data_IF_273688892724
#
_entry.id   IF_273688892724
#
_cell.length_a   1.000
_cell.length_b   1.000
_cell.length_c   1.000
_cell.angle_alpha   90.00
_cell.angle_beta   90.00
_cell.angle_gamma   90.00
#
_symmetry.space_group_name_H-M   'P 1'
#
loop_
_entity.id
_entity.type
_entity.pdbx_description
1 polymer ?
#
# COMPACT_ATOMS: atom_id res chain seq x y z
N UNK A 1 -44.37 1.96 -1.58
CA UNK A 1 -44.42 2.54 -2.49
C UNK A 1 -43.52 1.85 -3.36
N UNK A 2 -43.58 0.56 -4.21
CA UNK A 2 -42.59 -0.24 -4.65
C UNK A 2 -42.21 0.29 -6.42
N UNK A 3 -41.08 1.05 -6.40
CA UNK A 3 -40.45 1.85 -7.18
C UNK A 3 -40.44 1.16 -8.60
N UNK A 4 -41.22 1.64 -9.85
CA UNK A 4 -41.28 1.06 -10.62
C UNK A 4 -40.28 1.26 -11.84
N UNK A 5 -39.33 2.30 -11.96
CA UNK A 5 -38.71 2.89 -13.15
C UNK A 5 -37.05 2.61 -12.73
N UNK A 6 -36.98 1.13 -12.52
CA UNK A 6 -35.34 0.66 -12.97
C UNK A 6 -34.87 0.07 -13.76
N UNK A 7 -33.92 0.90 -14.20
CA UNK A 7 -33.58 0.22 -15.77
C UNK A 7 -32.18 -0.12 -16.00
N UNK A 8 -31.32 -0.01 -15.14
CA UNK A 8 -29.92 -0.20 -14.85
C UNK A 8 -29.54 -0.34 -13.02
N UNK A 9 -29.14 -1.71 -12.62
CA UNK A 9 -28.72 -2.03 -11.65
C UNK A 9 -27.57 -2.02 -11.62
N UNK A 10 -27.03 -1.53 -10.49
CA UNK A 10 -25.01 -1.66 -10.39
C UNK A 10 -25.14 -1.79 -9.17
N UNK A 11 -24.06 -3.02 -8.92
CA UNK A 11 -23.83 -3.40 -7.72
C UNK A 11 -22.46 -3.27 -7.08
N UNK A 12 -21.90 -2.91 -6.24
CA UNK A 12 -20.75 -2.58 -5.69
C UNK A 12 -20.53 -3.23 -4.44
N UNK A 13 -19.50 -4.06 -4.78
CA UNK A 13 -18.67 -4.81 -3.09
C UNK A 13 -17.67 -4.34 -2.89
N UNK A 14 -17.00 -5.26 -2.20
CA UNK A 14 -15.44 -5.34 -1.19
C UNK A 14 -14.81 -6.42 -1.79
N UNK A 15 -13.70 -6.49 -2.32
CA UNK A 15 -12.69 -7.87 -2.28
C UNK A 15 -12.55 -8.48 -0.69
N UNK A 16 -12.51 -10.08 -0.48
CA UNK A 16 -12.36 -10.13 0.53
C UNK A 16 -10.88 -10.20 1.14
N UNK A 17 -9.89 -9.93 -0.09
CA UNK A 17 -8.31 -10.00 0.10
C UNK A 17 -8.16 -8.31 0.10
N UNK A 18 -6.93 -7.88 0.84
CA UNK A 18 -6.61 -7.25 1.25
C UNK A 18 -5.28 -6.85 -0.05
N UNK A 19 -5.12 -5.52 -0.93
CA UNK A 19 -4.25 -5.50 -1.37
C UNK A 19 -3.22 -4.27 -0.59
N UNK A 20 -1.76 -4.70 -0.98
CA UNK A 20 -1.60 -3.35 -0.62
C UNK A 20 -1.14 -2.20 -1.20
N UNK A 21 -0.83 -1.11 -0.89
CA UNK A 21 -0.65 -0.05 -1.76
C UNK A 21 0.22 0.24 -1.12
N UNK A 22 1.03 1.48 -2.22
CA UNK A 22 2.05 2.36 -1.72
C UNK A 22 1.81 3.60 -1.52
N UNK A 23 1.98 4.46 -0.43
CA UNK A 23 1.67 5.51 -0.08
C UNK A 23 3.12 6.68 -0.53
N UNK A 24 2.66 7.64 -0.74
CA UNK A 24 3.81 9.08 -1.19
C UNK A 24 4.94 8.45 -0.71
N UNK A 25 6.13 9.01 -1.33
CA UNK A 25 7.80 8.94 -0.32
C UNK A 25 7.42 9.77 0.91
N UNK A 26 8.35 9.31 2.01
CA UNK A 26 7.80 10.28 3.08
C UNK A 26 9.50 10.22 3.60
N UNK A 27 9.71 11.09 4.56
CA UNK A 27 10.88 11.12 5.65
C UNK A 27 10.79 10.11 6.93
N UNK A 28 11.27 8.85 6.57
CA UNK A 28 11.38 8.10 7.55
C UNK A 28 12.35 7.99 9.16
N UNK A 29 13.11 8.32 8.57
CA UNK A 29 14.48 8.70 9.38
C UNK A 29 15.42 9.70 9.11
N UNK A 30 16.35 9.98 10.13
CA UNK A 30 17.09 10.80 10.40
C UNK A 30 18.59 10.12 10.94
N UNK A 31 19.70 10.17 10.68
CA UNK A 31 20.71 9.70 11.29
C UNK A 31 21.55 10.78 11.25
N UNK A 32 22.67 11.02 12.07
CA UNK A 32 23.35 11.85 12.26
C UNK A 32 24.68 10.88 13.22
N UNK A 33 25.88 11.47 12.87
CA UNK A 33 27.20 10.73 13.49
C UNK A 33 28.65 11.56 13.26
N UNK A 34 29.20 10.68 13.58
CA UNK A 34 31.14 11.36 13.27
C UNK A 34 31.48 10.08 13.26
N UNK A 35 32.60 9.80 12.00
CA UNK A 35 33.38 8.98 12.01
C UNK A 35 34.70 9.38 12.49
N UNK A 36 35.63 8.29 13.41
CA UNK A 36 36.99 8.48 13.45
C UNK A 36 38.36 8.09 12.57
N UNK A 37 39.21 8.91 12.50
CA UNK A 37 40.43 8.18 11.43
C UNK A 37 40.65 6.66 11.59
N UNK A 38 39.70 5.50 12.93
CA UNK A 38 40.10 4.22 12.93
C UNK A 38 38.94 3.49 12.88
N UNK A 39 37.91 4.41 12.64
CA UNK A 39 36.34 3.59 12.18
C UNK A 39 36.50 2.58 11.34
N UNK A 40 36.88 2.95 9.94
CA UNK A 40 36.59 1.94 8.85
C UNK A 40 35.64 1.75 8.13
N UNK A 41 34.42 0.59 8.85
CA UNK A 41 32.97 0.36 8.26
C UNK A 41 32.51 0.06 9.73
N UNK A 42 31.12 1.08 9.39
CA UNK A 42 30.00 1.06 10.47
C UNK A 42 29.02 0.35 9.56
N UNK A 43 27.59 -0.47 10.17
CA UNK A 43 26.57 -0.26 9.60
C UNK A 43 25.64 0.23 10.71
N UNK A 44 24.89 0.86 10.18
CA UNK A 44 23.51 1.33 11.26
C UNK A 44 22.71 0.40 10.82
N UNK A 45 21.79 0.15 11.82
CA UNK A 45 20.13 -0.70 11.36
C UNK A 45 19.15 0.42 11.85
N UNK A 46 18.59 0.81 10.93
CA UNK A 46 17.41 1.86 10.93
C UNK A 46 16.17 1.53 10.76
N UNK A 47 15.97 1.37 11.89
CA UNK A 47 14.01 1.09 11.81
C UNK A 47 13.07 2.28 10.81
N UNK A 48 12.24 2.46 10.78
CA UNK A 48 11.26 2.98 9.74
C UNK A 48 9.88 3.47 11.53
N UNK A 49 10.06 3.09 12.07
CA UNK A 49 9.08 3.39 13.40
C UNK A 49 10.09 3.16 14.83
N UNK A 50 9.51 4.08 15.65
CA UNK A 50 10.49 3.68 17.17
C UNK A 50 9.70 2.24 17.40
N UNK A 51 8.09 2.06 17.51
CA UNK A 51 7.78 0.94 17.68
C UNK A 51 7.82 0.02 16.81
N UNK A 52 8.58 0.01 15.62
CA UNK A 52 8.52 -1.14 14.82
C UNK A 52 7.59 -1.60 14.24
N UNK A 53 6.37 -1.07 14.12
CA UNK A 53 5.43 -0.97 13.48
C UNK A 53 5.17 -0.94 12.10
N UNK A 54 5.92 -0.37 11.23
CA UNK A 54 5.24 0.58 10.63
C UNK A 54 5.86 -0.22 9.01
N UNK A 55 5.66 -0.73 8.30
CA UNK A 55 6.18 -1.10 6.84
C UNK A 55 6.45 0.05 6.10
N UNK A 56 7.43 -0.48 5.45
CA UNK A 56 8.17 0.99 4.04
C UNK A 56 8.80 -0.20 2.93
N UNK A 57 8.78 0.53 1.51
CA UNK A 57 9.15 0.17 0.63
C UNK A 57 9.64 0.95 -0.06
N UNK A 58 11.00 0.52 -0.86
CA UNK A 58 11.76 1.37 -1.70
C UNK A 58 12.43 2.26 -0.87
N UNK A 59 13.06 1.87 -0.01
CA UNK A 59 14.21 2.90 0.95
C UNK A 59 15.54 4.00 -0.20
N UNK A 60 15.28 5.32 0.28
CA UNK A 60 16.23 6.36 -0.49
C UNK A 60 17.37 6.87 0.57
N UNK A 61 18.23 6.23 0.39
CA UNK A 61 19.10 7.47 1.41
C UNK A 61 19.43 8.94 0.43
N UNK A 62 19.03 9.99 1.32
CA UNK A 62 19.39 11.83 0.80
C UNK A 62 20.58 11.79 1.64
N UNK A 63 21.17 12.30 0.85
CA UNK A 63 22.88 12.97 2.01
C UNK A 63 22.57 14.37 2.42
N UNK A 64 22.10 14.47 3.35
CA UNK A 64 22.24 16.26 3.63
C UNK A 64 23.50 16.92 3.51
N UNK A 65 24.58 16.23 4.46
CA UNK A 65 26.03 16.55 4.51
C UNK A 65 27.00 15.47 4.73
N UNK A 66 28.11 15.23 4.21
CA UNK A 66 28.85 14.38 4.56
C UNK A 66 30.55 15.44 4.35
N UNK A 67 31.07 15.84 5.54
CA UNK A 67 32.33 17.03 5.73
C UNK A 67 33.16 15.86 6.21
N UNK A 68 34.16 16.05 5.73
CA UNK A 68 35.58 15.70 6.06
C UNK A 68 36.49 16.18 6.33
N UNK A 69 37.85 15.91 7.03
CA UNK A 69 38.57 16.59 7.37
C UNK A 69 39.79 16.60 6.01
N UNK A 70 40.99 17.25 6.23
CA UNK A 70 41.87 17.04 4.99
C UNK A 70 42.39 15.61 4.74
N UNK A 71 42.51 15.20 6.16
CA UNK A 71 43.13 14.13 6.21
C UNK A 71 42.22 12.91 5.25
N UNK A 72 41.22 12.85 5.32
CA UNK A 72 40.55 12.02 4.84
C UNK A 72 40.22 12.15 3.38
N UNK A 73 40.71 13.70 3.29
CA UNK A 73 40.20 14.37 1.70
C UNK A 73 41.35 13.74 1.29
N UNK A 74 42.60 13.45 1.53
CA UNK A 74 43.78 12.70 0.42
C UNK A 74 43.73 11.33 0.94
N UNK A 75 43.79 10.89 1.86
CA UNK A 75 43.55 9.33 1.75
C UNK A 75 42.30 8.73 1.04
N UNK A 76 40.82 9.74 0.56
CA UNK A 76 39.98 8.83 -0.08
C UNK A 76 38.75 9.70 0.26
N UNK A 77 37.62 9.09 0.02
CA UNK A 77 36.26 9.92 -0.09
C UNK A 77 35.09 8.89 0.61
N UNK A 78 35.05 9.12 2.09
CA UNK A 78 33.62 8.46 2.61
C UNK A 78 32.92 7.65 1.50
N UNK A 79 32.51 6.60 2.05
CA UNK A 79 31.51 5.65 1.08
C UNK A 79 30.01 5.22 1.87
N UNK A 80 29.52 5.94 1.05
CA UNK A 80 27.95 5.92 1.90
C UNK A 80 27.32 4.59 0.67
N UNK A 81 26.10 3.76 1.58
CA UNK A 81 25.23 3.47 0.55
C UNK A 81 24.11 2.61 1.43
N UNK A 82 23.18 2.74 1.41
CA UNK A 82 21.60 1.84 1.52
C UNK A 82 21.42 0.37 1.11
N UNK A 83 21.87 -0.48 2.06
CA UNK A 83 21.54 -1.86 1.99
C UNK A 83 20.12 -2.12 2.20
N UNK A 84 19.15 -2.49 0.96
CA UNK A 84 17.87 -2.91 1.34
C UNK A 84 17.61 -4.51 1.79
N UNK A 85 17.94 -5.08 2.97
CA UNK A 85 17.59 -6.67 2.79
C UNK A 85 16.85 -7.19 3.95
N UNK A 86 16.13 -6.09 3.95
CA UNK A 86 14.95 -6.35 4.96
C UNK A 86 14.12 -7.67 4.19
N UNK A 87 13.94 -7.56 2.94
CA UNK A 87 12.61 -8.43 1.90
C UNK A 87 13.14 -9.75 2.20
N UNK A 88 14.51 -10.04 2.53
CA UNK A 88 15.36 -11.55 2.15
C UNK A 88 15.45 -12.14 3.55
N UNK A 89 14.80 -11.29 4.54
CA UNK A 89 15.13 -11.63 6.19
C UNK A 89 13.51 -13.01 6.60
N UNK A 90 14.53 -13.92 7.23
CA UNK A 90 13.87 -15.62 7.11
C UNK A 90 12.54 -15.13 7.98
N UNK A 91 12.74 -14.20 8.91
CA UNK A 91 11.56 -13.68 10.03
C UNK A 91 10.48 -12.46 9.46
N UNK A 92 9.35 -13.12 9.29
CA UNK A 92 8.50 -12.61 8.63
C UNK A 92 7.45 -11.51 9.18
N UNK A 93 8.10 -11.68 10.33
CA UNK A 93 7.77 -10.52 10.89
C UNK A 93 8.72 -9.38 11.06
N UNK A 94 9.93 -9.04 10.42
CA UNK A 94 10.91 -7.87 10.41
C UNK A 94 11.21 -7.63 9.23
N UNK A 95 9.89 -8.61 7.94
CA UNK A 95 10.36 -7.84 6.54
C UNK A 95 9.49 -6.28 5.92
N UNK A 96 10.49 -5.34 5.25
CA UNK A 96 10.40 -4.45 4.91
C UNK A 96 9.78 -3.41 6.29
N UNK A 97 10.59 -3.34 7.49
CA UNK A 97 10.66 -2.87 8.61
C UNK A 97 11.76 -1.67 9.17
N UNK A 98 13.02 -2.25 8.25
CA UNK A 98 14.84 -1.50 8.93
C UNK A 98 15.17 -1.36 7.31
N UNK A 99 16.20 -0.63 7.56
CA UNK A 99 16.96 -0.45 6.46
C UNK A 99 18.60 -0.35 7.02
N UNK A 100 19.70 -0.80 6.13
CA UNK A 100 20.95 -0.54 6.93
C UNK A 100 21.64 0.01 6.06
N UNK A 101 22.14 0.96 6.70
CA UNK A 101 23.03 1.96 6.07
C UNK A 101 24.26 2.12 6.46
N UNK A 102 25.18 1.68 5.36
CA UNK A 102 26.58 1.44 5.71
C UNK A 102 27.14 2.98 5.67
N UNK A 103 28.24 2.77 6.50
CA UNK A 103 28.97 4.60 6.44
C UNK A 103 30.40 4.00 6.48
N UNK A 104 31.55 4.12 5.31
CA UNK A 104 32.44 3.62 4.91
C UNK A 104 33.43 4.80 4.89
N UNK A 105 34.71 4.99 6.13
CA UNK A 105 35.24 6.12 6.00
C UNK A 105 37.17 5.17 5.74
N UNK A 106 37.69 5.79 5.07
CA UNK A 106 39.15 5.29 5.01
C UNK A 106 39.55 5.37 6.38
N UNK A 107 40.88 4.36 6.67
CA UNK A 107 41.25 3.85 8.09
C UNK A 107 42.89 4.68 7.90
N UNK A 108 42.84 5.66 8.46
CA UNK A 108 44.23 6.45 8.80
C UNK A 108 45.30 5.69 9.51
N UNK A 109 45.01 4.57 10.23
CA UNK A 109 45.80 4.02 11.24
C UNK A 109 47.03 3.53 10.51
N UNK A 110 47.29 3.26 9.13
CA UNK A 110 48.81 2.96 8.66
C UNK A 110 49.60 4.39 8.85
N UNK A 111 48.74 5.53 8.24
CA UNK A 111 49.55 7.06 7.93
C UNK A 111 49.96 7.38 9.80
N UNK A 112 49.14 7.08 10.51
CA UNK A 112 49.62 7.42 11.77
C UNK A 112 50.78 6.52 12.00
N UNK A 113 50.58 5.18 11.90
CA UNK A 113 51.78 4.27 12.10
C UNK A 113 53.71 5.05 11.45
N UNK A 114 52.93 5.15 10.20
CA UNK A 114 54.38 5.90 9.20
C UNK A 114 54.77 7.20 10.24
N UNK A 115 53.61 8.24 10.30
CA UNK A 115 54.37 9.68 11.07
C UNK A 115 54.82 9.44 12.11
N UNK A 116 54.42 8.09 13.46
CA UNK A 116 55.29 7.87 14.22
C UNK A 116 56.47 7.24 14.13
N UNK A 117 56.50 6.63 13.10
CA UNK A 117 57.88 5.84 13.36
C UNK A 117 58.71 6.72 12.38
N UNK A 118 58.26 7.55 11.35
CA UNK A 118 58.79 9.24 11.46
C UNK A 118 59.76 9.89 12.39
N UNK A 119 58.31 10.20 13.27
CA UNK A 119 58.90 11.11 14.75
C UNK A 119 60.00 10.34 15.36
N UNK A 120 59.85 8.89 15.56
CA UNK A 120 61.10 8.23 16.52
C UNK A 120 62.24 8.30 15.38
N UNK A 121 62.31 8.42 13.83
CA UNK A 121 63.27 8.29 13.43
C UNK A 121 63.92 10.03 13.30
N UNK A 122 63.01 10.55 13.46
CA UNK A 122 63.85 12.23 13.25
C UNK A 122 64.63 12.54 14.49
N UNK A 123 64.20 11.93 16.31
CA UNK A 123 65.18 11.89 16.89
C UNK A 123 66.49 11.42 16.38
N UNK A 124 67.05 10.87 15.78
CA UNK A 124 68.51 10.43 15.10
C UNK A 124 68.74 11.41 14.36
N UNK A 125 68.80 12.13 13.79
CA UNK A 125 68.73 13.38 12.94
C UNK A 125 68.98 14.44 13.35
N UNK A 126 69.99 14.79 14.11
CA UNK A 126 70.88 15.62 14.64
C UNK A 126 70.70 17.50 13.88
N UNK A 127 70.30 18.49 14.49
CA UNK A 127 70.90 19.54 13.53
C UNK A 127 72.06 19.51 13.47
N UNK A 128 72.28 20.41 12.57
CA UNK A 128 74.01 20.73 12.25
C UNK A 128 74.34 22.00 12.04
N UNK A 129 75.31 22.30 12.58
CA UNK A 129 75.95 23.35 12.93
C UNK A 129 77.40 23.63 11.90
N UNK A 130 77.21 24.56 11.36
CA UNK A 130 77.95 24.92 9.70
C UNK A 130 78.86 25.79 9.78
N UNK A 131 79.38 25.92 11.72
CA UNK A 131 80.71 26.15 11.43
C UNK A 131 81.18 26.11 13.26
N UNK A 132 82.24 25.28 13.34
CA UNK A 132 82.91 25.45 14.83
C UNK A 132 82.77 26.78 15.51
N UNK A 133 82.29 27.38 16.23
CA UNK A 133 82.68 28.80 17.06
C UNK A 133 81.96 30.20 16.56
N UNK A 134 80.51 30.10 15.99
CA UNK A 134 79.43 30.54 15.86
C UNK A 134 78.59 30.44 14.86
N UNK A 135 78.73 29.37 13.32
CA UNK A 135 77.80 29.16 12.66
C UNK A 135 76.60 29.13 12.84
N UNK A 136 75.75 29.59 11.50
CA UNK A 136 74.26 29.32 11.33
C UNK A 136 73.76 27.77 11.92
N UNK A 137 72.92 27.63 12.67
CA UNK A 137 72.49 26.13 12.67
C UNK A 137 71.15 25.96 12.01
N UNK A 138 72.05 24.95 11.09
CA UNK A 138 70.38 24.38 10.47
C UNK A 138 70.18 23.39 11.09
N UNK A 139 68.35 23.69 11.18
CA UNK A 139 67.12 23.40 12.28
C UNK A 139 67.10 22.29 11.66
N UNK A 140 67.46 20.92 10.51
CA UNK A 140 66.49 19.82 9.73
C UNK A 140 66.22 18.59 11.11
N UNK A 141 66.60 18.38 12.16
CA UNK A 141 66.27 17.41 13.08
C UNK A 141 64.87 18.04 13.46
N UNK A 142 64.92 19.36 14.13
CA UNK A 142 63.90 19.90 14.35
C UNK A 142 62.83 20.26 13.48
N UNK A 143 62.79 20.70 12.27
CA UNK A 143 61.71 20.70 11.35
C UNK A 143 61.40 19.41 10.85
N UNK A 144 62.03 18.07 10.87
CA UNK A 144 61.40 17.01 10.77
C UNK A 144 60.58 16.76 11.61
N UNK A 145 61.44 16.67 13.11
CA UNK A 145 60.33 16.49 14.32
C UNK A 145 58.93 17.46 14.45
N UNK A 146 58.98 18.37 14.43
CA UNK A 146 57.74 19.47 13.97
C UNK A 146 56.76 19.10 12.72
N UNK A 147 57.14 18.50 11.57
CA UNK A 147 56.36 18.23 10.74
C UNK A 147 55.84 16.60 10.85
N UNK A 148 56.26 15.65 11.69
CA UNK A 148 55.99 14.46 11.98
C UNK A 148 54.76 14.92 13.13
N UNK A 149 55.19 15.84 14.19
CA UNK A 149 54.08 15.89 14.83
C UNK A 149 52.70 16.53 14.43
N UNK A 150 52.93 17.72 13.67
CA UNK A 150 51.87 18.50 12.72
C UNK A 150 51.42 17.23 12.25
N UNK A 151 51.70 16.11 11.50
CA UNK A 151 51.05 15.05 10.82
C UNK A 151 50.50 14.19 11.50
N UNK A 152 50.94 13.54 13.03
CA UNK A 152 50.31 12.84 13.41
C UNK A 152 49.17 13.67 14.00
N UNK A 153 49.29 14.91 14.96
CA UNK A 153 48.16 15.43 15.43
C UNK A 153 46.75 15.47 14.64
N UNK A 154 47.19 16.09 12.94
CA UNK A 154 46.23 16.28 11.98
C UNK A 154 45.91 15.12 11.39
N UNK A 155 46.05 13.80 11.84
CA UNK A 155 45.34 12.69 11.65
C UNK A 155 45.21 12.11 12.89
N UNK A 156 44.86 12.79 13.82
CA UNK A 156 44.63 12.41 15.10
C UNK A 156 43.45 12.85 15.54
N UNK A 157 43.59 14.40 15.01
CA UNK A 157 42.30 15.14 14.85
C UNK A 157 41.26 15.08 13.85
N UNK A 158 41.45 14.18 12.62
CA UNK A 158 41.12 13.54 11.78
C UNK A 158 39.49 13.27 11.94
N UNK A 159 38.82 13.85 11.54
CA UNK A 159 36.78 13.57 12.14
C UNK A 159 35.96 13.68 10.65
N UNK A 160 34.88 13.13 10.62
CA UNK A 160 34.26 13.02 9.35
C UNK A 160 32.77 13.08 9.92
N UNK A 161 31.99 14.36 9.53
CA UNK A 161 30.75 14.39 10.26
C UNK A 161 30.05 14.08 8.84
N UNK A 162 28.23 12.99 9.38
CA UNK A 162 27.72 12.78 8.05
C UNK A 162 25.87 13.07 8.83
N UNK A 163 25.37 13.49 8.02
CA UNK A 163 24.12 13.73 8.36
C UNK A 163 23.39 13.31 6.81
N UNK A 164 22.63 12.11 7.34
CA UNK A 164 21.42 11.47 6.11
C UNK A 164 19.95 11.66 7.40
N UNK A 165 19.10 11.54 5.52
CA UNK A 165 17.94 11.17 5.75
C UNK A 165 17.44 10.15 5.09
N UNK A 166 16.90 8.89 5.56
CA UNK A 166 15.97 8.09 4.80
C UNK A 166 14.28 8.23 4.74
N UNK A 167 14.50 8.42 3.67
CA UNK A 167 13.20 8.38 2.66
C UNK A 167 12.28 7.16 2.27
N UNK A 168 11.39 6.86 2.58
CA UNK A 168 10.68 5.19 2.03
C UNK A 168 9.04 5.65 2.14
N UNK A 169 8.80 4.58 1.27
CA UNK A 169 7.50 4.50 0.58
C UNK A 169 6.51 3.62 1.97
N UNK A 170 5.83 3.99 2.36
CA UNK A 170 4.70 3.67 3.65
C UNK A 170 3.73 2.63 2.58
N UNK A 171 3.69 1.29 3.46
CA UNK A 171 2.43 0.53 3.26
C UNK A 171 1.28 0.34 3.42
N UNK A 172 0.28 0.70 2.97
CA UNK A 172 -1.08 -0.22 3.38
C UNK A 172 -1.91 -1.06 2.36
N UNK A 173 -3.04 -1.66 3.57
CA UNK A 173 -4.02 -2.25 3.14
C UNK A 173 -4.92 -1.44 3.52
N UNK A 174 -5.60 -1.89 1.86
CA UNK A 174 -7.17 -1.67 1.31
C UNK A 174 -7.74 -2.18 0.58
N UNK A 175 -8.77 -2.27 0.59
CA UNK A 175 -9.84 -3.21 0.07
C UNK A 175 -9.98 -2.96 -1.43
N UNK A 176 -9.92 -3.75 -2.56
CA UNK A 176 -10.35 -3.02 -3.48
C UNK A 176 -11.93 -2.97 -4.06
N UNK A 177 -12.61 -1.94 -4.34
CA UNK A 177 -13.95 -1.92 -4.85
C UNK A 177 -13.94 -2.61 -6.02
N UNK A 178 -15.28 -3.78 -6.11
CA UNK A 178 -15.83 -4.25 -7.22
C UNK A 178 -17.49 -3.71 -8.06
N UNK A 179 -17.55 -3.77 -9.23
CA UNK A 179 -18.37 -3.43 -9.34
C UNK A 179 -18.64 -4.24 -10.22
N UNK A 180 -20.32 -5.00 -10.65
CA UNK A 180 -21.19 -5.38 -11.45
C UNK A 180 -22.04 -4.95 -12.14
N UNK A 181 -22.49 -4.34 -13.70
CA UNK A 181 -24.14 -4.21 -13.98
C UNK A 181 -24.93 -5.49 -14.74
N UNK A 182 -26.14 -4.96 -14.65
CA UNK A 182 -27.14 -5.11 -15.45
C UNK A 182 -27.77 -4.36 -15.64
N UNK A 183 -28.39 -4.30 -17.34
CA UNK A 183 -29.21 -3.95 -17.99
C UNK A 183 -30.03 -4.12 -18.62
N UNK A 184 -31.53 -3.88 -18.43
CA UNK A 184 -32.34 -4.04 -19.39
C UNK A 184 -32.77 -3.12 -20.48
N UNK A 185 -31.51 -3.85 -21.78
CA UNK A 185 -31.63 -3.20 -22.79
C UNK A 185 -33.01 -2.92 -23.56
N UNK A 186 -33.68 -4.08 -23.62
CA UNK A 186 -35.18 -3.93 -24.48
C UNK A 186 -36.27 -2.95 -23.89
N UNK A 187 -36.11 -2.32 -22.39
CA UNK A 187 -36.90 -1.56 -21.92
C UNK A 187 -36.16 -0.06 -21.85
N UNK A 188 -34.96 -0.34 -21.83
CA UNK A 188 -34.11 1.16 -22.22
C UNK A 188 -34.41 1.50 -23.46
N UNK A 189 -34.07 0.45 -24.82
CA UNK A 189 -34.61 0.83 -26.34
C UNK A 189 -36.48 1.57 -25.83
N UNK A 190 -36.89 1.19 -25.91
CA UNK A 190 -38.17 1.85 -25.53
C UNK A 190 -38.55 3.14 -25.12
N UNK A 191 -37.74 3.64 -23.86
CA UNK A 191 -37.67 4.45 -22.81
C UNK A 191 -37.15 5.53 -23.17
N UNK A 192 -35.42 5.22 -23.81
CA UNK A 192 -34.57 5.74 -24.73
C UNK A 192 -33.87 7.27 -23.38
N UNK A 193 -33.64 6.24 -22.19
CA UNK A 193 -33.01 6.77 -20.99
C UNK A 193 -32.60 5.87 -19.58
N UNK A 194 -31.80 5.87 -19.58
CA UNK A 194 -30.78 4.93 -18.57
C UNK A 194 -31.03 5.56 -17.35
N UNK A 195 -31.86 5.20 -16.37
CA UNK A 195 -32.36 5.61 -14.95
C UNK A 195 -31.02 4.42 -14.10
N UNK A 196 -29.20 4.94 -13.94
CA UNK A 196 -28.96 3.79 -12.96
C UNK A 196 -29.32 3.68 -11.34
N UNK A 197 -29.46 2.34 -10.97
CA UNK A 197 -29.64 2.68 -9.09
C UNK A 197 -28.20 1.91 -8.88
N UNK A 198 -27.40 2.53 -7.81
CA UNK A 198 -26.30 1.60 -7.27
C UNK A 198 -26.92 0.96 -6.09
N UNK A 199 -26.65 -0.02 -6.00
CA UNK A 199 -26.80 -0.23 -4.42
C UNK A 199 -25.60 -0.95 -4.15
N UNK A 200 -25.17 -0.44 -2.97
CA UNK A 200 -23.76 -0.97 -1.98
C UNK A 200 -24.17 -2.37 -1.36
N UNK A 201 -23.52 -3.64 -1.80
CA UNK A 201 -23.39 -4.84 -0.49
C UNK A 201 -22.26 -5.15 0.00
N UNK A 202 -21.95 -5.03 0.76
CA UNK A 202 -20.97 -5.47 1.55
C UNK A 202 -20.32 -7.26 1.36
N UNK A 203 -21.60 -8.01 1.20
CA UNK A 203 -21.29 -9.18 0.87
C UNK A 203 -20.53 -9.14 -0.21
N UNK A 204 -21.06 -8.72 -0.86
CA UNK A 204 -20.38 -9.16 -2.25
C UNK A 204 -19.33 -9.52 -2.63
N UNK A 205 -18.46 -10.19 -2.85
CA UNK A 205 -17.02 -10.43 -2.67
C UNK A 205 -16.00 -10.47 -4.15
N UNK A 206 -16.50 -11.05 -4.93
CA UNK A 206 -16.19 -11.21 -6.40
C UNK A 206 -17.07 -10.36 -7.03
N UNK A 207 -16.73 -10.53 -8.21
CA UNK A 207 -17.52 -9.54 -10.03
C UNK A 207 -18.74 -10.89 -10.32
N UNK A 208 -18.37 -11.70 -9.84
CA UNK A 208 -19.51 -12.62 -10.01
C UNK A 208 -20.62 -12.65 -9.21
N UNK A 209 -20.30 -12.38 -8.29
CA UNK A 209 -21.63 -12.35 -7.05
C UNK A 209 -21.79 -11.03 -7.49
N UNK A 210 -21.23 -9.91 -7.43
CA UNK A 210 -21.83 -8.97 -7.75
C UNK A 210 -22.63 -8.85 -9.04
N UNK A 211 -22.45 -9.45 -10.04
CA UNK A 211 -23.53 -9.94 -11.17
C UNK A 211 -24.33 -10.74 -10.98
N UNK A 212 -24.44 -11.73 -10.27
CA UNK A 212 -25.18 -13.08 -10.00
C UNK A 212 -26.40 -11.87 -9.14
N UNK A 213 -26.10 -11.39 -8.01
CA UNK A 213 -27.02 -10.49 -7.14
C UNK A 213 -27.52 -9.03 -8.51
N UNK A 214 -26.77 -8.65 -9.04
CA UNK A 214 -27.60 -7.47 -9.75
C UNK A 214 -28.23 -8.03 -11.19
N UNK A 215 -28.12 -9.42 -11.59
CA UNK A 215 -28.81 -9.90 -12.47
C UNK A 215 -30.10 -10.40 -11.48
N UNK A 216 -30.52 -11.11 -10.78
CA UNK A 216 -31.15 -11.62 -9.74
C UNK A 216 -32.76 -10.16 -9.42
N UNK A 217 -31.64 -9.47 -9.58
CA UNK A 217 -32.36 -7.80 -9.07
C UNK A 217 -32.96 -7.28 -10.66
N UNK A 218 -32.40 -7.63 -11.73
CA UNK A 218 -32.88 -7.16 -12.79
C UNK A 218 -34.04 -8.09 -12.98
N UNK A 219 -34.11 -9.53 -13.32
CA UNK A 219 -35.10 -10.54 -13.08
C UNK A 219 -36.62 -10.06 -12.29
N UNK A 220 -36.12 -9.90 -10.52
CA UNK A 220 -37.18 -9.37 -9.83
C UNK A 220 -37.71 -8.43 -10.35
N UNK A 221 -36.80 -7.22 -10.93
CA UNK A 221 -37.80 -6.37 -11.34
C UNK A 221 -38.35 -5.84 -13.15
N UNK A 222 -38.12 -6.54 -13.37
CA UNK A 222 -38.72 -7.31 -14.70
C UNK A 222 -40.12 -7.90 -14.35
N UNK A 223 -39.73 -8.91 -13.55
CA UNK A 223 -41.05 -9.46 -12.90
C UNK A 223 -42.47 -8.38 -12.56
N UNK A 224 -42.10 -7.61 -11.33
CA UNK A 224 -42.88 -6.42 -11.31
C UNK A 224 -43.33 -5.69 -11.82
N UNK A 225 -42.66 -6.07 -13.13
CA UNK A 225 -43.45 -4.85 -14.28
C UNK A 225 -44.25 -6.09 -14.77
N UNK A 226 -44.55 -6.96 -14.97
CA UNK A 226 -45.69 -7.93 -15.12
C UNK A 226 -45.78 -8.46 -14.12
N UNK A 227 -46.48 -7.55 -13.04
CA UNK A 227 -47.47 -8.55 -12.15
C UNK A 227 -48.80 -7.96 -12.22
N UNK A 228 -49.31 -8.81 -12.32
CA UNK A 228 -51.00 -9.27 -12.52
C UNK A 228 -52.11 -9.12 -11.40
N UNK A 229 -53.29 -8.56 -11.01
CA UNK A 229 -54.40 -8.71 -9.44
C UNK A 229 -55.28 -9.23 -10.30
N UNK A 230 -56.19 -10.32 -9.96
CA UNK A 230 -57.00 -10.89 -10.52
C UNK A 230 -58.04 -11.60 -9.50
N UNK A 231 -58.82 -11.85 -9.61
CA UNK A 231 -60.49 -12.94 -8.56
C UNK A 231 -60.98 -14.27 -9.85
N UNK A 232 -60.98 -14.45 -9.15
CA UNK A 232 -61.09 -16.48 -9.27
C UNK A 232 -62.05 -17.12 -8.30
N UNK A 233 -63.46 -17.63 -8.68
CA UNK A 233 -63.71 -18.67 -7.84
C UNK A 233 -62.80 -19.90 -7.61
N UNK A 234 -62.84 -19.98 -6.07
CA UNK A 234 -61.94 -21.05 -5.38
C UNK A 234 -62.23 -22.48 -6.02
N UNK A 235 -60.84 -22.93 -6.05
CA UNK A 235 -60.72 -24.47 -6.51
C UNK A 235 -60.04 -25.13 -5.54
N UNK A 236 -59.97 -24.64 -4.51
CA UNK A 236 -58.75 -25.14 -3.22
C UNK A 236 -57.69 -26.28 -3.58
N UNK A 237 -57.42 -25.77 -4.50
CA UNK A 237 -55.99 -26.75 -5.07
C UNK A 237 -54.66 -25.24 -5.33
N UNK A 238 -54.97 -24.60 -5.57
CA UNK A 238 -53.92 -23.04 -5.79
C UNK A 238 -53.62 -22.63 -4.47
N UNK A 239 -52.08 -22.53 -4.46
CA UNK A 239 -51.86 -22.23 -3.27
C UNK A 239 -50.52 -21.45 -3.68
N UNK A 240 -50.17 -20.27 -2.96
CA UNK A 240 -48.94 -19.32 -2.73
C UNK A 240 -47.46 -20.36 -3.18
N UNK A 241 -46.65 -19.64 -4.37
CA UNK A 241 -46.06 -20.35 -5.26
C UNK A 241 -46.30 -20.99 -6.41
N UNK A 242 -47.40 -21.68 -6.43
CA UNK A 242 -47.90 -22.95 -7.41
C UNK A 242 -47.59 -21.76 -9.04
N UNK A 243 -47.88 -22.06 -10.31
CA UNK A 243 -47.87 -21.68 -11.62
C UNK A 243 -49.11 -22.15 -11.97
N UNK A 244 -50.52 -21.12 -12.15
CA UNK A 244 -51.54 -21.02 -13.13
C UNK A 244 -51.73 -20.20 -14.56
N UNK A 245 -52.41 -20.94 -14.95
CA UNK A 245 -52.76 -21.35 -16.43
C UNK A 245 -54.16 -20.17 -16.72
N UNK A 246 -54.06 -18.89 -16.81
CA UNK A 246 -55.26 -18.39 -16.91
C UNK A 246 -55.53 -17.46 -18.69
N UNK A 247 -56.20 -17.64 -19.11
CA UNK A 247 -56.84 -16.96 -20.52
C UNK A 247 -56.80 -15.51 -20.37
N UNK A 248 -56.06 -14.36 -20.97
CA UNK A 248 -56.36 -13.53 -21.21
C UNK A 248 -57.56 -12.82 -21.52
N UNK A 249 -58.20 -12.31 -20.42
CA UNK A 249 -59.76 -11.29 -21.48
C UNK A 249 -59.85 -10.79 -22.13
N UNK A 250 -58.85 -10.07 -23.37
CA UNK A 250 -59.41 -9.42 -24.66
C UNK A 250 -58.73 -10.08 -25.39
N UNK A 251 -57.76 -10.99 -25.17
CA UNK A 251 -57.12 -11.46 -26.76
C UNK A 251 -56.96 -13.37 -26.44
N UNK A 252 -57.82 -13.86 -25.55
CA UNK A 252 -57.91 -15.18 -25.42
C UNK A 252 -56.53 -16.17 -25.26
N UNK A 253 -55.75 -15.30 -25.28
CA UNK A 253 -54.14 -16.03 -24.71
C UNK A 253 -53.73 -16.78 -23.81
N UNK A 254 -53.26 -17.88 -23.37
CA UNK A 254 -52.99 -18.29 -22.43
C UNK A 254 -52.05 -17.47 -21.61
N UNK A 255 -52.17 -17.23 -20.44
CA UNK A 255 -50.97 -16.61 -19.75
C UNK A 255 -50.56 -17.40 -18.75
N UNK A 256 -49.34 -17.74 -18.41
CA UNK A 256 -48.87 -18.09 -17.10
C UNK A 256 -48.69 -17.37 -16.25
N UNK A 257 -49.45 -17.60 -14.90
CA UNK A 257 -48.66 -16.81 -13.68
C UNK A 257 -48.52 -17.51 -12.89
N UNK A 258 -47.20 -16.88 -11.87
CA UNK A 258 -46.72 -17.43 -10.30
C UNK A 258 -47.46 -16.68 -9.95
N UNK A 259 -48.03 -17.33 -8.65
CA UNK A 259 -48.45 -16.85 -7.58
C UNK A 259 -47.87 -16.33 -6.27
N UNK A 260 -47.52 -14.98 -5.93
CA UNK A 260 -46.93 -14.66 -4.97
C UNK A 260 -47.49 -13.97 -4.11
N UNK A 261 -49.00 -14.17 -3.64
CA UNK A 261 -50.06 -13.69 -2.87
C UNK A 261 -51.75 -14.54 -3.11
N UNK A 262 -51.74 -15.04 -2.45
CA UNK A 262 -53.38 -15.68 -2.49
C UNK A 262 -54.10 -14.45 -1.37
N UNK A 263 -55.18 -14.14 -1.58
CA UNK A 263 -56.05 -13.49 -0.43
C UNK A 263 -57.41 -14.52 -0.41
N UNK A 264 -57.78 -15.27 0.56
CA UNK A 264 -59.57 -15.87 0.37
C UNK A 264 -60.31 -14.99 0.98
N UNK A 265 -61.16 -14.72 0.38
CA UNK A 265 -62.59 -14.47 1.24
C UNK A 265 -63.84 -15.00 0.77
N UNK A 266 -64.45 -15.08 1.78
CA UNK A 266 -66.10 -15.69 1.89
C UNK A 266 -66.95 -15.27 1.76
N UNK A 267 -67.66 -15.23 0.37
CA UNK A 267 -68.97 -14.47 0.56
C UNK A 267 -70.34 -15.44 0.58
N UNK A 268 -70.83 -14.76 1.77
CA UNK A 268 -72.12 -15.42 2.53
C UNK A 268 -73.21 -14.74 1.47
N UNK A 269 -73.88 -15.35 0.81
CA UNK A 269 -75.08 -15.45 -0.10
C UNK A 269 -75.72 -16.36 -0.41
N UNK A 270 -76.93 -16.46 -1.50
CA UNK A 270 -77.57 -17.16 -1.48
C UNK A 270 -77.17 -18.83 -1.84
N UNK A 271 -75.91 -19.03 -2.84
CA UNK A 271 -74.67 -19.89 -2.91
C UNK A 271 -73.48 -19.55 -2.20
N UNK A 272 -73.18 -19.80 -1.28
CA UNK A 272 -71.86 -19.44 -0.32
C UNK A 272 -71.07 -19.98 -1.47
N UNK A 273 -70.04 -19.03 -2.00
CA UNK A 273 -68.56 -19.33 -2.53
C UNK A 273 -67.54 -18.34 -2.06
N UNK A 274 -66.50 -19.33 -2.43
CA UNK A 274 -65.33 -18.87 -1.71
C UNK A 274 -64.68 -17.76 -2.97
N UNK A 275 -64.38 -16.64 -2.61
CA UNK A 275 -63.45 -15.84 -3.88
C UNK A 275 -61.59 -15.59 -3.50
N UNK A 276 -61.07 -16.17 -4.52
CA UNK A 276 -59.34 -16.04 -4.11
C UNK A 276 -59.04 -14.50 -5.21
N UNK A 277 -58.89 -13.58 -4.20
CA UNK A 277 -58.00 -12.45 -4.83
C UNK A 277 -56.59 -13.19 -5.19
N UNK A 278 -55.79 -13.18 -6.41
CA UNK A 278 -54.63 -13.80 -6.48
C UNK A 278 -53.42 -12.35 -7.39
N UNK A 279 -52.59 -12.59 -6.54
CA UNK A 279 -51.46 -11.74 -7.10
C UNK A 279 -50.83 -12.46 -7.16
N UNK A 280 -49.99 -12.31 -8.72
CA UNK A 280 -48.91 -13.04 -9.59
C UNK A 280 -48.11 -12.22 -10.32
N UNK A 281 -46.85 -12.23 -10.49
CA UNK A 281 -46.22 -12.47 -11.89
C UNK A 281 -46.39 -13.06 -13.27
N UNK A 282 -46.28 -12.55 -14.21
CA UNK A 282 -46.99 -13.30 -15.47
C UNK A 282 -45.15 -13.33 -15.82
N UNK A 283 -45.01 -14.96 -16.15
CA UNK A 283 -43.94 -15.15 -16.65
C UNK A 283 -44.03 -14.90 -17.92
N UNK A 284 -42.90 -14.89 -18.64
CA UNK A 284 -42.31 -14.75 -20.24
C UNK A 284 -42.77 -16.08 -20.96
#
# INVERSE_FOLDING_TARGET
>A
MIDRTREAQERVGEEASFIEVLYAEERVASLNGTVSYNTGKEDHVVWYSEDRSRTCKNPRLAVIDTSTSIAFKLEGKITEYLTDTSYLEADATLRDKYCTITVGAPDLTPELLVALSGLAGSFFIHDWVVSWGGGHTIRMGSYLTAFFIFAALNILAATGNYQYEVWAQPTGRIKRTIQATADDLAHQAEMGFVVPKKLEDPLCQSVTDCRFVADWQMMTARLQRSRVTFEKIEDLRDEDGDTIRIPHPYTGQTLTVFITSLERSMQIGKDGYFLDRIEGWVLP
#
